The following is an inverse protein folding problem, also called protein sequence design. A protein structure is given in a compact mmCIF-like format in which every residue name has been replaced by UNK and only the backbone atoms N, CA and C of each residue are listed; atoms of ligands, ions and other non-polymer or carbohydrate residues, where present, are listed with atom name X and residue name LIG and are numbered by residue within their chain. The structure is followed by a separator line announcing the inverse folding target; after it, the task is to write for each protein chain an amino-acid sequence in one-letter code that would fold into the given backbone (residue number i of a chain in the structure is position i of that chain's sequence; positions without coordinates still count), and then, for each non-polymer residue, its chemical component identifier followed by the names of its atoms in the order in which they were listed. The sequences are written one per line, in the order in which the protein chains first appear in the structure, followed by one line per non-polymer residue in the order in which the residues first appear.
data_IF_392624693277
#
_entry.id   IF_392624693277
#
_cell.length_a   1.000
_cell.length_b   1.000
_cell.length_c   1.000
_cell.angle_alpha   90.00
_cell.angle_beta   90.00
_cell.angle_gamma   90.00
#
_symmetry.space_group_name_H-M   'P 1'
#
loop_
_entity.id
_entity.type
_entity.pdbx_description
1 polymer ?
#
# COMPACT_ATOMS: atom_id res chain seq x y z
N UNK A 1 -28.27 17.92 -11.53
CA UNK A 1 -28.94 16.16 -11.20
C UNK A 1 -27.19 15.81 -11.69
N UNK A 2 -27.03 15.27 -10.47
CA UNK A 2 -25.86 14.58 -10.38
C UNK A 2 -26.06 12.99 -11.39
N UNK A 3 -25.90 13.15 -12.91
CA UNK A 3 -25.98 11.76 -13.23
C UNK A 3 -24.69 11.17 -13.06
N UNK A 4 -24.85 10.95 -12.15
CA UNK A 4 -23.53 9.09 -11.77
C UNK A 4 -24.11 7.93 -11.96
N UNK A 5 -24.84 7.45 -12.74
CA UNK A 5 -24.91 6.12 -13.30
C UNK A 5 -22.74 6.00 -13.58
N UNK A 6 -22.10 5.37 -12.99
CA UNK A 6 -20.32 5.10 -13.36
C UNK A 6 -20.45 4.84 -14.84
N UNK A 7 -19.71 5.79 -15.36
CA UNK A 7 -19.83 6.32 -16.93
C UNK A 7 -17.97 5.38 -16.85
N UNK A 8 -18.11 4.32 -16.98
CA UNK A 8 -17.07 3.37 -17.51
C UNK A 8 -15.76 4.15 -17.78
N UNK A 9 -15.92 4.58 -18.74
CA UNK A 9 -15.06 5.44 -19.67
C UNK A 9 -14.12 6.54 -18.71
N UNK A 10 -14.72 7.09 -18.22
CA UNK A 10 -14.06 8.02 -16.81
C UNK A 10 -13.97 7.56 -15.63
N UNK A 11 -14.27 6.58 -14.92
CA UNK A 11 -14.00 5.70 -13.92
C UNK A 11 -12.95 4.50 -13.71
N UNK A 12 -12.33 4.34 -15.31
CA UNK A 12 -11.61 3.70 -15.27
C UNK A 12 -9.91 3.88 -15.02
N UNK A 13 -9.91 5.11 -15.04
CA UNK A 13 -8.13 5.58 -14.53
C UNK A 13 -8.12 5.71 -13.24
N UNK A 14 -9.59 5.44 -12.01
CA UNK A 14 -9.02 5.78 -10.86
C UNK A 14 -8.35 4.91 -10.15
N UNK A 15 -8.67 3.62 -10.45
CA UNK A 15 -7.53 2.23 -10.11
C UNK A 15 -6.55 2.15 -10.17
N UNK A 16 -5.33 2.53 -11.30
CA UNK A 16 -4.42 2.99 -11.82
C UNK A 16 -3.51 4.23 -11.03
N UNK A 17 -4.94 5.62 -11.20
CA UNK A 17 -4.21 6.59 -10.23
C UNK A 17 -3.82 6.35 -8.50
N UNK A 18 -4.65 5.23 -8.05
CA UNK A 18 -4.87 4.29 -6.52
C UNK A 18 -3.38 4.32 -6.75
N UNK A 19 -3.17 2.72 -7.58
CA UNK A 19 -1.97 2.34 -7.64
C UNK A 19 -0.79 2.99 -7.27
N UNK A 20 -0.75 4.00 -7.94
CA UNK A 20 -0.07 4.96 -8.36
C UNK A 20 0.39 5.85 -6.74
N UNK A 21 -0.67 6.37 -6.26
CA UNK A 21 -0.62 7.19 -5.39
C UNK A 21 -0.28 5.92 -3.80
N UNK A 22 -0.52 4.71 -4.00
CA UNK A 22 0.20 3.73 -2.93
C UNK A 22 1.36 3.54 -3.44
N UNK A 23 2.16 3.58 -4.79
CA UNK A 23 3.38 3.47 -5.29
C UNK A 23 4.31 4.86 -4.34
N UNK A 24 3.81 6.02 -4.57
CA UNK A 24 4.34 7.09 -3.90
C UNK A 24 5.00 7.12 -2.59
N UNK A 25 3.51 6.54 -2.04
CA UNK A 25 3.57 6.38 -0.12
C UNK A 25 4.34 5.30 0.32
N UNK A 26 4.24 4.01 -0.39
CA UNK A 26 5.25 3.20 -0.53
C UNK A 26 6.97 3.43 -0.58
N UNK A 27 7.20 4.61 -1.37
CA UNK A 27 8.85 5.00 -1.68
C UNK A 27 8.38 6.16 -0.41
N UNK A 28 7.68 6.71 -0.11
CA UNK A 28 7.97 7.25 1.45
C UNK A 28 8.26 6.42 2.74
N UNK A 29 7.42 5.41 2.71
CA UNK A 29 7.74 4.21 3.59
C UNK A 29 9.18 4.28 3.35
N UNK A 30 9.53 3.94 2.59
CA UNK A 30 10.99 2.82 2.31
C UNK A 30 12.15 4.04 2.46
N UNK A 31 11.93 4.98 1.79
CA UNK A 31 12.96 5.82 2.09
C UNK A 31 12.74 6.80 3.32
N UNK A 32 11.69 6.33 4.10
CA UNK A 32 11.88 7.69 4.77
C UNK A 32 12.90 7.17 6.28
N UNK A 33 13.01 8.44 6.77
CA UNK A 33 14.51 8.22 8.21
C UNK A 33 13.72 7.98 9.76
N UNK A 34 12.33 7.95 9.48
CA UNK A 34 11.92 8.49 11.07
C UNK A 34 10.64 7.46 10.58
N UNK A 35 10.57 6.19 10.75
CA UNK A 35 9.34 5.25 11.33
C UNK A 35 8.88 5.57 12.36
N UNK A 36 9.98 5.47 13.59
CA UNK A 36 9.62 5.69 15.15
C UNK A 36 10.65 6.74 14.92
N UNK A 37 10.24 7.75 16.30
CA UNK A 37 10.75 9.10 16.85
C UNK A 37 10.54 9.11 18.14
N UNK A 38 11.79 9.56 19.21
CA UNK A 38 11.14 10.42 20.37
C UNK A 38 10.48 11.13 20.54
N UNK A 39 9.79 12.01 21.61
CA UNK A 39 9.15 12.72 22.04
C UNK A 39 10.30 14.22 21.93
N UNK A 40 11.13 14.17 22.12
CA UNK A 40 12.39 14.90 22.05
C UNK A 40 13.27 14.82 20.84
N UNK A 41 12.62 14.58 19.60
CA UNK A 41 13.46 14.09 18.33
C UNK A 41 15.03 14.11 18.72
N UNK A 42 15.78 12.93 19.73
CA UNK A 42 16.74 13.00 20.00
C UNK A 42 17.51 11.68 19.37
N UNK A 43 15.82 10.88 19.27
CA UNK A 43 16.25 9.26 18.72
C UNK A 43 15.10 9.02 17.59
N UNK A 44 15.85 8.69 16.81
CA UNK A 44 15.20 8.32 15.39
C UNK A 44 15.03 6.99 15.20
N UNK A 45 14.39 6.39 14.07
CA UNK A 45 14.74 5.15 13.35
C UNK A 45 14.03 4.78 12.44
N UNK A 46 14.68 4.42 11.60
CA UNK A 46 14.17 4.33 9.79
C UNK A 46 13.93 2.35 9.86
N UNK A 47 13.48 2.20 8.55
CA UNK A 47 13.62 0.51 8.37
C UNK A 47 14.91 0.06 8.20
N UNK A 48 16.06 0.98 7.95
CA UNK A 48 17.28 0.46 7.48
C UNK A 48 18.27 0.99 9.06
N UNK A 49 17.83 1.92 9.87
CA UNK A 49 18.64 2.51 10.78
C UNK A 49 18.08 2.88 12.09
N UNK A 50 18.72 2.74 12.54
CA UNK A 50 18.38 3.67 14.28
C UNK A 50 20.00 4.80 14.30
N UNK A 51 19.40 5.99 14.64
CA UNK A 51 19.67 7.06 15.02
C UNK A 51 19.89 7.88 15.88
N UNK A 52 20.65 8.02 17.21
CA UNK A 52 20.46 8.71 18.37
C UNK A 52 21.67 10.06 18.20
N UNK A 53 21.14 10.72 19.23
CA UNK A 53 21.76 11.69 19.98
C UNK A 53 21.77 13.28 18.17
N UNK A 54 20.51 13.33 17.64
CA UNK A 54 20.43 14.01 16.62
C UNK A 54 20.64 13.89 15.24
N UNK A 55 20.89 12.16 15.16
CA UNK A 55 21.80 11.95 13.24
C UNK A 55 23.28 11.72 14.06
N UNK A 56 24.24 11.18 15.56
CA UNK A 56 25.22 11.68 15.14
C UNK A 56 25.94 10.55 15.57
N UNK A 57 25.13 9.43 15.63
CA UNK A 57 25.71 8.11 16.18
C UNK A 57 23.97 7.19 15.34
N UNK A 58 24.29 6.10 14.27
CA UNK A 58 23.59 5.66 13.67
C UNK A 58 24.14 4.23 13.52
N UNK A 59 23.52 3.06 13.47
CA UNK A 59 23.77 1.98 13.73
C UNK A 59 22.28 0.94 12.75
N UNK A 60 22.74 0.14 12.18
CA UNK A 60 21.98 -0.73 10.81
C UNK A 60 21.07 -1.52 11.61
N UNK A 61 19.80 -1.58 11.63
CA UNK A 61 18.83 -2.53 12.19
C UNK A 61 19.20 -3.54 11.23
N UNK A 62 19.33 -3.65 10.14
CA UNK A 62 19.93 -4.92 9.16
C UNK A 62 20.91 -6.10 9.88
N UNK A 63 21.38 -5.46 10.87
CA UNK A 63 22.05 -6.37 11.67
C UNK A 63 21.42 -7.56 12.29
N UNK A 64 20.09 -6.91 12.79
CA UNK A 64 18.53 -7.92 13.03
C UNK A 64 17.94 -9.00 12.11
N UNK A 65 17.42 -10.21 12.13
CA UNK A 65 17.16 -11.17 11.35
C UNK A 65 15.25 -10.95 11.11
N UNK A 66 14.97 -10.26 12.12
CA UNK A 66 13.64 -10.09 12.04
C UNK A 66 13.77 -8.36 10.74
N UNK A 67 14.85 -7.57 11.43
CA UNK A 67 14.84 -6.34 10.31
C UNK A 67 15.22 -6.78 8.87
N UNK A 68 16.02 -7.35 8.15
CA UNK A 68 15.90 -8.16 7.06
C UNK A 68 14.70 -8.34 6.75
N UNK A 69 14.11 -9.61 7.52
CA UNK A 69 12.75 -10.38 7.44
C UNK A 69 11.61 -8.86 6.40
N UNK A 70 11.40 -7.66 7.53
CA UNK A 70 10.52 -6.63 7.58
C UNK A 70 10.80 -5.86 6.32
N UNK A 71 12.40 -5.65 5.53
CA UNK A 71 13.01 -4.92 4.71
C UNK A 71 12.70 -5.99 3.09
N UNK A 72 12.69 -7.06 3.84
CA UNK A 72 12.49 -7.63 2.38
C UNK A 72 10.91 -8.55 2.18
N UNK A 73 10.29 -8.28 3.10
CA UNK A 73 9.17 -7.89 3.00
C UNK A 73 8.45 -6.92 2.25
N UNK A 74 8.50 -5.75 2.93
CA UNK A 74 8.28 -4.44 2.24
C UNK A 74 8.56 -4.05 1.06
N UNK A 75 9.82 -4.76 0.50
CA UNK A 75 10.67 -4.65 -0.58
C UNK A 75 9.93 -5.40 -1.89
N UNK A 76 9.33 -6.76 -1.08
CA UNK A 76 9.11 -7.87 -1.73
C UNK A 76 7.57 -7.15 -2.63
N UNK A 77 6.74 -6.66 -1.52
CA UNK A 77 5.44 -6.07 -1.59
C UNK A 77 5.19 -4.95 -2.96
N UNK A 78 6.41 -3.99 -2.57
CA UNK A 78 6.93 -3.00 -3.41
C UNK A 78 6.80 -3.24 -5.23
N UNK A 79 7.60 -4.23 -5.02
CA UNK A 79 7.83 -5.15 -6.29
C UNK A 79 6.68 -5.31 -7.21
N UNK A 80 5.82 -6.35 -6.45
CA UNK A 80 4.49 -6.68 -6.98
C UNK A 80 3.72 -5.66 -7.01
N UNK A 81 3.40 -4.39 -6.60
CA UNK A 81 2.89 -3.29 -6.45
C UNK A 81 3.44 -2.71 -7.98
N UNK A 82 4.51 -2.89 -8.09
CA UNK A 82 4.63 -2.34 -9.28
C UNK A 82 4.36 -2.73 -10.70
N UNK A 83 4.52 -4.01 -10.63
CA UNK A 83 3.90 -5.13 -11.67
C UNK A 83 2.72 -4.79 -11.59
N UNK A 84 1.83 -4.86 -10.85
CA UNK A 84 0.41 -4.99 -10.91
C UNK A 84 -0.14 -3.54 -11.66
N UNK A 85 0.80 -2.23 -11.06
CA UNK A 85 0.54 -0.66 -11.72
C UNK A 85 0.57 -1.32 -12.94
N UNK A 86 1.92 -1.55 -13.86
CA UNK A 86 1.93 -1.83 -15.03
C UNK A 86 1.17 -2.77 -15.94
N UNK A 87 0.52 -3.53 -15.30
CA UNK A 87 -0.51 -4.55 -15.77
C UNK A 87 -1.61 -4.18 -15.66
N UNK A 88 -2.01 -3.16 -14.99
CA UNK A 88 -3.46 -2.15 -14.81
C UNK A 88 -3.38 -1.65 -15.83
N UNK A 89 -2.97 -1.01 -16.30
CA UNK A 89 -2.86 0.17 -17.44
C UNK A 89 -2.57 -0.90 -18.92
N UNK A 90 -2.52 -1.97 -18.98
CA UNK A 90 -2.66 -2.74 -19.91
C UNK A 90 -4.13 -3.62 -20.01
N UNK A 91 -4.15 -3.78 -18.72
CA UNK A 91 -5.88 -4.35 -18.37
C UNK A 91 -7.25 -3.30 -18.91
N UNK A 92 -6.59 -1.95 -18.92
CA UNK A 92 -7.43 -0.98 -18.64
C UNK A 92 -7.44 -0.52 -20.45
N UNK A 93 -6.26 -0.52 -21.05
CA UNK A 93 -6.12 -0.31 -22.37
C UNK A 93 -7.09 -1.21 -22.91
N UNK A 94 -6.66 -2.57 -22.66
CA UNK A 94 -7.02 -3.40 -23.82
C UNK A 94 -7.86 -4.63 -22.83
N UNK A 95 -9.48 -4.41 -22.46
CA UNK A 95 -10.02 -5.11 -21.45
C UNK A 95 -9.76 -6.76 -21.65
N UNK A 96 -8.92 -7.15 -20.98
CA UNK A 96 -8.72 -8.63 -20.88
C UNK A 96 -8.96 -9.10 -19.34
N UNK A 97 -10.28 -9.75 -19.47
CA UNK A 97 -11.03 -10.09 -17.94
C UNK A 97 -10.48 -10.72 -17.08
N UNK A 98 -9.54 -12.02 -17.25
CA UNK A 98 -8.53 -13.09 -16.79
C UNK A 98 -7.94 -12.30 -15.53
N UNK A 99 -7.08 -11.22 -16.56
CA UNK A 99 -5.74 -10.66 -16.03
C UNK A 99 -6.40 -9.41 -15.03
N UNK A 100 -7.08 -9.27 -15.08
CA UNK A 100 -8.21 -8.51 -13.85
C UNK A 100 -8.01 -8.58 -12.54
N UNK A 101 -8.51 -10.52 -12.50
CA UNK A 101 -8.46 -11.36 -11.62
C UNK A 101 -7.07 -11.85 -10.57
N UNK A 102 -5.98 -12.10 -11.63
CA UNK A 102 -4.88 -12.45 -11.56
C UNK A 102 -3.83 -10.93 -10.99
N UNK A 103 -4.03 -9.50 -11.35
CA UNK A 103 -3.69 -8.63 -10.37
C UNK A 103 -4.35 -8.59 -9.42
N UNK A 104 -5.69 -8.52 -9.02
CA UNK A 104 -6.03 -8.61 -7.56
C UNK A 104 -5.48 -9.61 -7.00
N UNK A 105 -4.98 -10.95 -7.30
CA UNK A 105 -4.82 -11.98 -6.18
C UNK A 105 -3.28 -11.49 -6.08
N UNK A 106 -2.93 -10.83 -6.95
CA UNK A 106 -1.50 -10.35 -6.84
C UNK A 106 -1.41 -9.46 -5.67
N UNK A 107 -2.02 -8.01 -6.35
CA UNK A 107 -2.25 -7.38 -4.53
C UNK A 107 -2.59 -7.59 -3.53
N UNK A 108 -3.51 -8.75 -3.81
CA UNK A 108 -3.48 -9.70 -2.35
C UNK A 108 -2.02 -9.80 -1.69
N UNK A 109 -1.76 -10.53 -2.39
CA UNK A 109 -0.45 -11.14 -1.97
C UNK A 109 0.51 -9.71 -1.07
N UNK A 110 0.51 -9.02 -2.76
CA UNK A 110 1.50 -7.84 -1.81
C UNK A 110 1.11 -7.14 -0.31
N UNK A 111 0.00 -7.09 -0.31
CA UNK A 111 -0.75 -6.60 1.03
C UNK A 111 -0.57 -7.66 2.08
N UNK A 112 -0.52 -8.94 1.94
CA UNK A 112 -0.04 -9.62 3.16
C UNK A 112 1.32 -9.38 3.56
N UNK A 113 2.27 -9.59 2.49
CA UNK A 113 3.58 -9.52 2.69
C UNK A 113 3.75 -8.17 3.21
N UNK A 114 3.08 -6.92 3.27
CA UNK A 114 3.19 -5.45 3.80
C UNK A 114 2.74 -5.55 5.23
N UNK A 115 1.67 -5.74 5.43
CA UNK A 115 0.69 -6.51 7.18
C UNK A 115 1.88 -6.96 7.50
N UNK A 116 2.44 -8.35 7.42
CA UNK A 116 3.21 -8.73 8.08
C UNK A 116 4.19 -7.59 8.60
N UNK A 117 4.96 -7.58 7.60
CA UNK A 117 6.16 -6.51 7.87
C UNK A 117 5.68 -5.05 9.00
N UNK A 118 4.88 -4.21 8.79
CA UNK A 118 4.30 -3.05 9.49
C UNK A 118 3.81 -3.73 10.59
N UNK A 119 3.42 -5.04 10.78
CA UNK A 119 2.67 -5.84 12.55
C UNK A 119 4.62 -6.06 12.93
N UNK A 120 5.57 -6.68 12.28
CA UNK A 120 6.92 -7.17 13.53
C UNK A 120 7.39 -6.53 13.10
N UNK A 121 7.94 -4.70 12.42
CA UNK A 121 8.33 -3.65 13.09
C UNK A 121 8.45 -3.59 14.43
N UNK A 122 6.87 -3.02 14.54
CA UNK A 122 6.69 -2.04 15.93
C UNK A 122 6.96 -3.25 16.90
N UNK A 123 6.65 -4.48 16.44
CA UNK A 123 6.63 -5.32 17.67
C UNK A 123 7.93 -5.99 18.32
N UNK A 124 8.76 -6.23 17.19
CA UNK A 124 10.35 -6.21 17.19
C UNK A 124 11.30 -5.07 17.83
N UNK A 125 10.98 -3.96 17.23
CA UNK A 125 11.39 -2.82 17.48
C UNK A 125 11.19 -2.15 19.17
N UNK A 126 10.15 -3.04 19.79
CA UNK A 126 9.67 -2.31 21.13
C UNK A 126 10.46 -3.69 21.93
N UNK A 127 10.51 -4.28 21.85
CA UNK A 127 11.29 -5.62 22.51
C UNK A 127 12.97 -5.44 22.44
N UNK A 128 13.45 -5.57 21.00
CA UNK A 128 15.39 -5.16 20.82
C UNK A 128 15.97 -3.91 20.80
N UNK A 129 15.03 -2.87 20.63
CA UNK A 129 15.30 -1.31 20.00
C UNK A 129 15.46 -0.36 21.30
N UNK A 130 14.04 -0.52 21.77
CA UNK A 130 13.66 0.62 22.71
C UNK A 130 14.23 0.68 23.90
N UNK A 131 14.60 2.00 23.98
CA UNK A 131 14.98 2.18 25.40
C UNK A 131 14.09 2.46 26.53
N UNK A 132 14.04 2.48 27.84
CA UNK A 132 13.18 3.02 28.73
C UNK A 132 13.30 3.73 29.11
N UNK A 133 14.37 5.10 28.67
CA UNK A 133 14.41 6.45 29.29
C UNK A 133 13.82 7.61 28.09
N UNK A 134 13.02 7.17 27.07
CA UNK A 134 11.75 8.23 26.20
C UNK A 134 10.48 7.59 25.73
N UNK A 135 9.70 7.78 25.88
CA UNK A 135 8.62 7.23 24.68
C UNK A 135 8.93 7.54 23.53
N UNK A 136 8.87 6.59 22.42
CA UNK A 136 8.41 6.11 21.28
C UNK A 136 7.57 6.68 20.70
N UNK A 137 7.36 7.50 19.70
CA UNK A 137 5.64 7.57 19.07
C UNK A 137 6.21 7.25 17.61
N UNK A 138 5.12 6.69 16.50
CA UNK A 138 5.02 6.38 15.13
C UNK A 138 4.91 7.31 14.41
N UNK A 139 6.11 7.66 13.60
CA UNK A 139 5.86 8.86 12.77
C UNK A 139 5.11 8.66 11.38
N UNK A 140 4.95 9.94 10.51
CA UNK A 140 3.89 9.95 9.51
C UNK A 140 4.22 9.04 8.46
N UNK A 141 5.95 8.79 8.56
CA UNK A 141 6.31 8.04 7.43
C UNK A 141 5.83 6.93 7.52
N UNK A 142 5.36 5.66 8.98
CA UNK A 142 4.97 4.80 9.06
C UNK A 142 3.69 4.43 8.72
N UNK A 143 3.30 5.98 9.22
CA UNK A 143 1.57 6.07 8.28
C UNK A 143 1.53 5.78 7.02
N UNK A 144 2.48 6.30 6.20
CA UNK A 144 2.21 6.04 4.66
C UNK A 144 2.84 4.62 4.53
N UNK A 145 3.13 4.14 5.20
CA UNK A 145 3.41 2.21 4.59
C UNK A 145 1.36 1.62 5.07
N UNK A 146 0.84 1.99 6.03
CA UNK A 146 0.05 1.53 6.40
C UNK A 146 -1.58 2.22 5.15
N UNK A 147 -1.25 3.68 5.05
CA UNK A 147 -2.14 4.44 3.68
C UNK A 147 -1.66 3.63 2.52
N UNK A 148 -0.23 3.14 2.37
CA UNK A 148 -0.29 2.20 1.09
C UNK A 148 -1.03 0.93 0.76
N UNK A 149 -0.82 0.48 1.75
CA UNK A 149 -1.76 -0.98 2.39
C UNK A 149 -3.39 -1.14 2.30
N UNK A 150 -3.72 -0.19 2.72
CA UNK A 150 -5.16 -0.16 2.81
C UNK A 150 -5.63 0.06 0.94
N UNK A 151 -5.02 1.29 0.09
CA UNK A 151 -4.88 1.30 -0.76
C UNK A 151 -4.82 0.38 -1.34
N UNK A 152 -3.49 -0.14 -1.83
CA UNK A 152 -3.50 -1.92 -2.61
C UNK A 152 -4.85 -2.70 -2.38
N UNK A 153 -4.94 -3.14 -0.69
CA UNK A 153 -6.38 -3.71 -0.21
C UNK A 153 -7.15 -3.36 -1.35
N UNK A 154 -8.04 -2.18 -1.26
CA UNK A 154 -9.16 -1.89 -1.96
C UNK A 154 -9.11 -1.82 -3.22
N UNK A 155 -7.82 -1.33 -3.76
CA UNK A 155 -7.79 -2.00 -5.02
C UNK A 155 -8.08 -3.16 -5.60
N UNK A 156 -6.97 -4.44 -4.68
CA UNK A 156 -7.18 -6.07 -4.28
C UNK A 156 -8.33 -6.35 -4.48
N UNK A 157 -9.47 -6.14 -3.52
CA UNK A 157 -10.93 -6.04 -3.69
C UNK A 157 -11.57 -5.30 -4.96
N UNK A 158 -11.23 -4.29 -5.21
CA UNK A 158 -11.80 -4.52 -6.42
C UNK A 158 -11.73 -4.67 -8.12
N UNK A 159 -10.11 -5.26 -8.57
CA UNK A 159 -9.75 -6.11 -9.65
C UNK A 159 -10.52 -7.21 -9.18
N UNK A 160 -10.69 -8.05 -8.03
CA UNK A 160 -10.81 -9.34 -8.00
C UNK A 160 -12.70 -9.70 -8.34
N UNK A 161 -13.27 -8.15 -8.06
CA UNK A 161 -14.91 -8.17 -8.32
C UNK A 161 -14.93 -7.37 -9.49
N UNK A 162 -14.04 -6.96 -10.24
CA UNK A 162 -14.82 -6.20 -11.32
C UNK A 162 -14.87 -6.81 -12.51
N UNK A 163 -14.74 -8.36 -13.00
CA UNK A 163 -14.90 -9.36 -13.90
C UNK A 163 -15.77 -9.39 -13.70
N UNK A 164 -17.07 -9.80 -12.51
CA UNK A 164 -18.48 -9.93 -12.42
C UNK A 164 -19.42 -9.19 -12.75
N UNK A 165 -18.72 -7.98 -13.58
CA UNK A 165 -20.16 -6.71 -13.34
C UNK A 165 -19.54 -6.78 -14.95
N UNK A 166 -19.02 -7.63 -15.92
CA UNK A 166 -18.37 -7.29 -16.61
C UNK A 166 -19.67 -6.70 -17.96
N UNK A 167 -20.68 -7.32 -18.01
CA UNK A 167 -21.68 -6.95 -19.00
C UNK A 167 -22.61 -5.46 -18.72
N UNK A 168 -22.13 -4.94 -17.43
CA UNK A 168 -22.76 -3.71 -17.09
C UNK A 168 -21.35 -2.98 -17.29
N UNK A 169 -20.42 -2.86 -17.62
CA UNK A 169 -19.10 -2.22 -18.13
C UNK A 169 -19.10 -1.90 -19.41
N UNK A 170 -19.82 -2.99 -20.63
CA UNK A 170 -19.24 -3.56 -21.81
C UNK A 170 -20.97 -2.75 -22.03
N UNK A 171 -21.67 -2.60 -21.72
CA UNK A 171 -22.77 -1.97 -21.88
C UNK A 171 -23.84 -2.74 -22.22
N UNK A 172 -24.02 -4.10 -22.52
CA UNK A 172 -24.54 -5.38 -22.86
C UNK A 172 -26.14 -5.25 -22.32
N UNK A 173 -26.12 -4.81 -21.30
CA UNK A 173 -27.19 -4.50 -20.34
C UNK A 173 -28.18 -2.70 -19.85
N UNK A 174 -29.08 -2.83 -20.24
CA UNK A 174 -29.11 -1.51 -19.34
C UNK A 174 -29.16 -1.11 -18.44
N UNK A 175 -28.33 -0.03 -18.48
CA UNK A 175 -27.90 0.53 -16.79
C UNK A 175 -29.64 0.92 -16.39
N UNK A 176 -29.54 0.01 -15.11
CA UNK A 176 -30.50 -0.33 -13.78
C UNK A 176 -31.13 0.88 -13.34
N UNK A 177 -31.55 2.05 -13.78
CA UNK A 177 -31.91 2.93 -12.57
C UNK A 177 -32.89 2.65 -11.84
N UNK A 178 -32.29 3.19 -10.53
CA UNK A 178 -32.81 3.30 -8.95
C UNK A 178 -34.05 3.88 -9.05
N UNK A 179 -34.40 4.98 -9.93
CA UNK A 179 -36.11 5.25 -10.08
C UNK A 179 -36.26 5.14 -11.40
N UNK A 180 -37.58 4.06 -11.14
CA UNK A 180 -38.09 4.52 -12.68
C UNK A 180 -39.41 5.50 -12.05
N UNK A 181 -39.55 6.40 -13.49
CA UNK A 181 -40.37 7.44 -12.89
C UNK A 181 -41.83 6.84 -13.41
N UNK A 182 -42.85 6.89 -12.84
CA UNK A 182 -44.23 6.20 -12.97
C UNK A 182 -44.51 6.97 -14.86
#
# INVERSE_FOLDING_TARGET
MFKCGIAYPRCKWILPLLLLFAIVFDIIALSGKGWVETESGNEFASLWEKCMGGGKSCSSIMGYAWGRATAALLLIGFIILVICFILSFVALCSPVMPLMRIIGALLLLSVICQVIALVIYPSRFTLDLATSIESYLYSWTYGFGWGATIIIFGCAVFFCCLPNYEDELMGNVKTKYFYTSP
#
